data_IF_299621179859
#
_entry.id   IF_299621179859
#
_cell.length_a   1.000
_cell.length_b   1.000
_cell.length_c   1.000
_cell.angle_alpha   90.00
_cell.angle_beta   90.00
_cell.angle_gamma   90.00
#
_symmetry.space_group_name_H-M   'P 1'
#
loop_
_entity.id
_entity.type
_entity.pdbx_description
1 polymer ?
#
# COMPACT_ATOMS: atom_id res chain seq x y z
N UNK A 1 19.16 2.31 23.52
CA UNK A 1 18.02 2.99 22.97
C UNK A 1 17.24 1.78 22.56
N UNK A 2 16.83 1.15 23.43
CA UNK A 2 15.68 -0.17 23.26
C UNK A 2 14.66 0.39 22.67
N UNK A 3 14.00 -0.50 21.55
CA UNK A 3 13.21 -0.45 20.78
C UNK A 3 12.31 -1.62 21.58
N UNK A 4 11.92 -0.74 22.45
CA UNK A 4 10.37 -1.35 23.76
C UNK A 4 9.26 -1.01 22.76
N UNK A 5 8.73 -1.31 21.16
CA UNK A 5 7.50 -1.49 20.89
C UNK A 5 7.66 -1.66 19.87
N UNK A 6 6.43 -2.67 19.61
CA UNK A 6 6.49 -3.27 17.94
C UNK A 6 6.72 -2.07 16.88
N UNK A 7 7.38 -2.91 15.32
CA UNK A 7 7.35 -1.76 14.83
C UNK A 7 7.29 -2.97 13.19
N UNK A 8 6.84 -2.04 12.72
CA UNK A 8 6.30 -2.62 10.75
C UNK A 8 7.30 -2.46 9.82
N UNK A 9 8.36 -3.71 9.70
CA UNK A 9 9.30 -3.49 8.71
C UNK A 9 8.17 -3.95 7.10
N UNK A 10 8.43 -2.76 6.28
CA UNK A 10 7.69 -2.44 4.80
C UNK A 10 9.15 -2.40 3.91
N UNK A 11 9.18 -2.77 3.05
CA UNK A 11 10.46 -2.05 2.08
C UNK A 11 11.21 -1.86 2.62
N UNK A 12 12.10 -2.25 3.63
CA UNK A 12 13.20 -1.64 3.78
C UNK A 12 13.32 -0.68 4.79
N UNK A 13 12.10 -0.34 5.59
CA UNK A 13 11.46 0.78 6.36
C UNK A 13 11.04 0.81 7.28
N UNK A 14 11.21 0.89 8.50
CA UNK A 14 10.51 1.26 9.85
C UNK A 14 9.28 1.84 10.03
N UNK A 15 8.08 1.46 10.49
CA UNK A 15 6.99 2.11 11.07
C UNK A 15 6.26 2.01 12.31
N UNK A 16 6.18 2.86 13.18
CA UNK A 16 5.33 2.09 14.32
C UNK A 16 3.83 1.57 13.52
N UNK A 17 3.10 0.98 14.38
CA UNK A 17 2.30 0.29 13.92
C UNK A 17 0.98 0.99 13.91
N UNK A 18 0.35 2.10 14.76
CA UNK A 18 -0.28 3.25 14.57
C UNK A 18 -0.02 3.98 13.22
N UNK A 19 0.97 3.94 12.97
CA UNK A 19 1.32 5.27 11.34
C UNK A 19 1.15 4.31 10.42
N UNK A 20 0.87 2.90 10.19
CA UNK A 20 1.36 2.47 8.98
C UNK A 20 0.00 1.90 8.80
N UNK A 21 -0.80 3.12 8.12
CA UNK A 21 -1.74 2.84 7.60
C UNK A 21 -2.30 4.10 5.83
N UNK A 22 -3.51 3.61 5.63
CA UNK A 22 -3.77 3.81 4.00
C UNK A 22 -3.15 5.05 3.83
N UNK A 23 -2.46 5.47 2.54
CA UNK A 23 -2.08 6.82 2.48
C UNK A 23 -3.63 7.51 1.96
N UNK A 24 -4.45 7.27 1.07
CA UNK A 24 -5.68 7.63 1.14
C UNK A 24 -6.26 8.09 2.18
N UNK A 25 -6.56 9.65 2.49
CA UNK A 25 -6.85 9.85 3.66
C UNK A 25 -8.68 9.66 3.80
N UNK A 26 -9.33 9.32 2.73
CA UNK A 26 -10.72 8.80 2.73
C UNK A 26 -10.48 7.17 3.29
N UNK A 27 -9.53 6.60 3.36
CA UNK A 27 -9.47 5.82 3.56
C UNK A 27 -8.78 5.20 5.37
N UNK A 28 -7.89 5.88 5.02
CA UNK A 28 -6.75 5.94 6.54
C UNK A 28 -6.77 4.39 7.60
N UNK A 29 -7.05 3.31 6.56
CA UNK A 29 -7.22 1.86 7.17
C UNK A 29 -5.88 1.33 7.34
N UNK A 30 -5.52 0.54 8.64
CA UNK A 30 -4.44 0.32 8.87
C UNK A 30 -3.92 -0.87 8.14
N UNK A 31 -2.97 -0.84 7.73
CA UNK A 31 -2.40 -1.85 6.23
C UNK A 31 -2.08 -3.23 7.16
N UNK A 32 -1.29 -3.53 8.09
CA UNK A 32 -0.83 -4.63 9.26
C UNK A 32 -1.94 -5.69 8.43
N UNK A 33 -3.48 -5.63 8.49
CA UNK A 33 -4.06 -6.53 8.85
C UNK A 33 -4.51 -6.82 6.94
N UNK A 34 -4.55 -5.78 6.85
CA UNK A 34 -5.44 -6.15 4.96
C UNK A 34 -4.22 -6.28 4.25
N UNK A 35 -2.70 -6.00 4.06
CA UNK A 35 -2.10 -5.99 3.01
C UNK A 35 -1.74 -4.46 3.06
N UNK A 36 -0.80 -4.38 1.99
CA UNK A 36 -0.26 -3.24 1.56
C UNK A 36 0.26 -2.74 0.04
N UNK A 37 0.07 -2.14 -0.58
CA UNK A 37 0.45 -1.96 -1.85
C UNK A 37 1.64 -0.61 -1.88
N UNK A 38 3.18 -0.18 -2.24
CA UNK A 38 4.05 0.57 -2.43
C UNK A 38 3.54 1.31 -3.37
N UNK A 39 3.23 2.46 -3.47
CA UNK A 39 3.38 3.24 -4.77
C UNK A 39 4.50 3.56 -5.40
N UNK A 40 5.27 3.00 -6.59
CA UNK A 40 6.74 3.18 -6.54
C UNK A 40 6.89 4.84 -7.08
N UNK A 41 6.45 5.79 -7.19
CA UNK A 41 6.54 6.98 -7.63
C UNK A 41 6.51 7.97 -6.57
N UNK A 42 5.52 7.64 -5.73
CA UNK A 42 5.51 8.63 -4.63
C UNK A 42 6.25 7.80 -3.16
N UNK A 43 6.35 6.73 -3.15
CA UNK A 43 6.77 5.75 -1.99
C UNK A 43 5.97 5.71 -0.74
N UNK A 44 4.73 5.77 -1.17
CA UNK A 44 3.52 5.80 -0.62
C UNK A 44 2.52 4.70 -0.19
N UNK A 45 1.97 4.14 1.12
CA UNK A 45 1.46 2.95 1.28
C UNK A 45 -0.40 2.76 0.96
N UNK A 46 -0.79 2.02 -0.05
CA UNK A 46 -2.02 2.14 0.46
C UNK A 46 -2.29 0.63 0.14
N UNK A 47 -3.79 0.67 0.87
CA UNK A 47 -4.74 -0.81 0.58
C UNK A 47 -4.80 -1.21 -0.72
N UNK A 48 -5.13 -2.36 -1.70
CA UNK A 48 -4.89 -3.01 -2.48
C UNK A 48 -6.01 -2.32 -3.06
N UNK A 49 -7.24 -2.50 -2.08
CA UNK A 49 -8.36 -1.26 -2.83
C UNK A 49 -8.10 -0.30 -3.23
N UNK A 50 -6.99 0.54 -2.46
CA UNK A 50 -7.43 2.04 -3.08
C UNK A 50 -6.01 2.24 -4.18
N UNK A 51 -5.36 1.29 -3.94
CA UNK A 51 -4.23 1.26 -4.99
C UNK A 51 -4.90 0.73 -6.37
N UNK A 52 -5.67 -0.53 -6.43
CA UNK A 52 -6.68 -0.63 -7.66
C UNK A 52 -7.23 0.42 -8.09
N UNK A 53 -8.09 1.74 -7.43
CA UNK A 53 -8.70 2.37 -8.05
C UNK A 53 -8.12 3.53 -8.44
N UNK A 54 -7.16 4.26 -7.64
CA UNK A 54 -6.51 5.09 -7.70
C UNK A 54 -5.91 5.28 -8.65
N UNK A 55 -4.44 4.49 -8.44
CA UNK A 55 -3.05 4.23 -9.00
C UNK A 55 -3.17 3.12 -9.93
N UNK A 56 -3.83 2.12 -9.67
CA UNK A 56 -3.43 0.79 -10.47
C UNK A 56 -3.35 1.29 -12.18
N UNK A 57 -2.43 1.11 -12.82
CA UNK A 57 -2.50 1.75 -14.67
C UNK A 57 -3.24 0.92 -15.27
N UNK A 58 -4.33 1.57 -15.87
CA UNK A 58 -5.37 0.93 -16.90
C UNK A 58 -4.36 0.69 -18.05
N UNK A 59 -5.36 -0.45 -18.85
CA UNK A 59 -4.42 -0.89 -19.90
C UNK A 59 -5.35 -0.26 -20.90
N UNK A 60 -4.18 0.72 -21.47
CA UNK A 60 -4.46 1.38 -22.94
C UNK A 60 -5.50 0.87 -24.19
N UNK A 61 -5.70 -0.50 -24.23
CA UNK A 61 -6.78 -1.29 -24.42
C UNK A 61 -7.70 -1.83 -24.40
N UNK A 62 -8.06 -1.68 -23.46
CA UNK A 62 -9.07 -2.14 -22.58
C UNK A 62 -9.94 -1.31 -21.67
N UNK A 63 -9.18 -0.21 -21.32
CA UNK A 63 -9.45 0.83 -19.90
C UNK A 63 -9.62 -0.08 -18.51
N UNK A 64 -9.04 -1.62 -18.53
CA UNK A 64 -9.22 -1.81 -16.78
C UNK A 64 -7.92 -1.33 -16.29
N UNK A 65 -8.06 -1.88 -15.15
CA UNK A 65 -7.04 -1.97 -14.35
C UNK A 65 -5.99 -3.11 -14.49
N UNK A 66 -4.87 -2.85 -14.50
CA UNK A 66 -3.76 -3.64 -14.63
C UNK A 66 -3.57 -4.24 -13.32
N UNK A 67 -4.50 -4.90 -12.68
CA UNK A 67 -3.78 -6.09 -11.77
C UNK A 67 -2.78 -5.95 -11.98
N UNK A 68 -1.22 -6.84 -11.14
CA UNK A 68 -0.22 -7.42 -11.38
C UNK A 68 -0.70 -8.93 -10.95
N UNK A 69 -1.72 -8.84 -10.72
CA UNK A 69 -2.23 -10.76 -10.60
C UNK A 69 -2.31 -11.43 -11.54
N UNK A 70 -2.09 -10.55 -12.59
CA UNK A 70 -2.22 -11.83 -13.95
C UNK A 70 -0.87 -12.10 -14.75
N UNK A 71 -1.17 -13.23 -14.62
CA UNK A 71 0.56 -13.90 -14.63
C UNK A 71 1.80 -14.52 -14.44
N UNK A 72 1.83 -15.34 -13.44
CA UNK A 72 2.41 -16.82 -13.55
C UNK A 72 1.93 -17.77 -14.12
#
# INVERSE_FOLDING_TARGET
MELKGSFVLAKGRAWCPEHFCCANSACAKPLMESGFVEDPESRRNYCPKCYEVLLAPICFKCSLPLNEYITQ
#
